data_IF_829976186405
#
_entry.id   IF_829976186405
#
_cell.length_a   1.000
_cell.length_b   1.000
_cell.length_c   1.000
_cell.angle_alpha   90.00
_cell.angle_beta   90.00
_cell.angle_gamma   90.00
#
_symmetry.space_group_name_H-M   'P 1'
#
loop_
_entity.id
_entity.type
_entity.pdbx_description
1 polymer ?
#
# COMPACT_ATOMS: atom_id res chain seq x y z
N UNK A 1 54.31 -22.44 22.26
CA UNK A 1 53.83 -21.35 22.22
C UNK A 1 53.59 -20.62 20.98
N UNK A 2 52.63 -21.15 20.26
CA UNK A 2 52.36 -20.13 19.33
C UNK A 2 50.82 -20.86 18.78
N UNK A 3 49.76 -20.35 18.92
CA UNK A 3 48.11 -20.58 18.85
C UNK A 3 47.95 -20.41 17.04
N UNK A 4 47.31 -20.94 16.60
CA UNK A 4 47.19 -20.89 14.85
C UNK A 4 45.51 -20.45 15.27
N UNK A 5 44.82 -19.06 14.68
CA UNK A 5 43.50 -18.53 14.75
C UNK A 5 42.90 -19.56 13.62
N UNK A 6 42.12 -19.94 13.73
CA UNK A 6 41.40 -20.14 12.33
C UNK A 6 40.14 -19.29 12.62
N UNK A 7 40.17 -18.65 11.09
CA UNK A 7 39.60 -17.63 10.85
C UNK A 7 38.06 -17.98 10.28
N UNK A 8 36.88 -18.16 11.09
CA UNK A 8 35.67 -18.30 10.71
C UNK A 8 35.23 -17.51 9.92
N UNK A 9 34.55 -18.12 8.40
CA UNK A 9 33.88 -17.76 7.13
C UNK A 9 32.98 -17.31 7.57
N UNK A 10 32.08 -16.06 7.81
CA UNK A 10 31.03 -15.66 7.49
C UNK A 10 30.06 -16.03 5.94
N UNK A 11 29.33 -17.37 6.44
CA UNK A 11 28.42 -17.88 5.40
C UNK A 11 27.24 -16.85 5.55
N UNK A 12 27.49 -15.73 4.36
CA UNK A 12 25.52 -15.32 4.42
C UNK A 12 24.72 -16.26 3.90
N UNK A 13 23.67 -16.76 4.54
CA UNK A 13 22.95 -17.43 4.57
C UNK A 13 22.07 -16.98 3.13
N UNK A 14 22.31 -17.41 1.81
CA UNK A 14 21.62 -17.68 0.53
C UNK A 14 19.99 -17.28 0.48
N UNK A 15 19.33 -17.27 1.77
CA UNK A 15 17.81 -17.36 1.82
C UNK A 15 16.96 -16.31 1.98
N UNK A 16 17.66 -15.43 1.86
CA UNK A 16 17.52 -13.78 2.01
C UNK A 16 16.91 -13.17 1.24
N UNK A 17 16.72 -13.35 -0.29
CA UNK A 17 16.57 -12.59 -1.23
C UNK A 17 15.48 -13.44 -1.66
N UNK A 18 13.97 -12.81 -1.16
CA UNK A 18 12.93 -13.06 -2.38
C UNK A 18 13.35 -13.16 -3.92
N UNK A 19 13.50 -13.94 -4.77
CA UNK A 19 13.26 -13.65 -5.88
C UNK A 19 11.84 -13.12 -6.59
N UNK A 20 11.65 -11.62 -6.60
CA UNK A 20 10.32 -10.94 -7.03
C UNK A 20 10.83 -11.10 -8.40
N UNK A 21 10.73 -11.82 -9.38
CA UNK A 21 10.55 -11.27 -10.92
C UNK A 21 9.47 -10.13 -10.69
N UNK A 22 10.07 -8.93 -10.99
CA UNK A 22 9.08 -8.05 -11.41
C UNK A 22 8.00 -8.07 -12.34
N UNK A 23 6.82 -8.86 -11.88
CA UNK A 23 5.53 -8.69 -11.93
C UNK A 23 5.84 -7.40 -12.90
N UNK A 24 4.72 -7.50 -14.21
CA UNK A 24 4.65 -6.66 -14.96
C UNK A 24 3.40 -5.39 -14.50
N UNK A 25 4.11 -4.43 -14.20
CA UNK A 25 3.31 -3.01 -13.35
C UNK A 25 2.14 -2.63 -14.12
N UNK A 26 2.34 -2.68 -15.35
CA UNK A 26 1.98 -1.81 -16.15
C UNK A 26 0.23 -2.08 -16.67
N UNK A 27 -0.33 -2.75 -16.11
CA UNK A 27 -1.90 -2.80 -16.58
C UNK A 27 -2.29 -2.09 -14.89
N UNK A 28 -2.40 -2.59 -14.26
CA UNK A 28 -2.62 -1.50 -12.74
C UNK A 28 -2.43 0.48 -13.13
N UNK A 29 -1.43 0.64 -13.59
CA UNK A 29 -1.16 2.43 -13.67
C UNK A 29 -2.38 2.91 -14.83
N UNK A 30 -2.45 2.22 -15.78
CA UNK A 30 -3.79 2.40 -16.84
C UNK A 30 -5.07 2.14 -16.22
N UNK A 31 -5.00 1.40 -15.37
CA UNK A 31 -6.48 1.50 -14.84
C UNK A 31 -6.70 2.54 -13.44
N UNK A 32 -5.61 2.40 -12.90
CA UNK A 32 -5.65 3.79 -11.65
C UNK A 32 -5.17 5.16 -12.66
N UNK A 33 -4.84 5.09 -13.90
CA UNK A 33 -5.11 6.60 -14.61
C UNK A 33 -6.18 6.98 -14.93
N UNK A 34 -7.23 5.79 -15.47
CA UNK A 34 -8.81 5.55 -15.81
C UNK A 34 -9.22 6.25 -14.69
N UNK A 35 -9.54 5.62 -13.96
CA UNK A 35 -9.96 6.03 -12.44
C UNK A 35 -9.82 7.53 -11.48
N UNK A 36 -8.69 8.13 -11.98
CA UNK A 36 -8.44 9.34 -11.30
C UNK A 36 -8.46 10.06 -12.55
N UNK A 37 -9.04 9.70 -13.75
CA UNK A 37 -9.56 10.88 -14.70
C UNK A 37 -11.06 10.66 -14.46
N UNK A 38 -11.77 9.77 -13.95
CA UNK A 38 -13.27 9.39 -13.56
C UNK A 38 -13.65 10.79 -12.53
N UNK A 39 -12.57 10.41 -11.11
CA UNK A 39 -12.59 11.40 -10.24
C UNK A 39 -12.78 12.61 -10.62
N UNK A 40 -11.04 12.99 -11.12
CA UNK A 40 -11.53 14.49 -11.65
C UNK A 40 -12.56 15.05 -12.24
N UNK A 41 -12.91 14.15 -13.46
CA UNK A 41 -14.15 14.55 -14.52
C UNK A 41 -15.78 15.02 -13.32
N UNK A 42 -15.59 14.14 -12.54
CA UNK A 42 -16.78 13.84 -11.62
C UNK A 42 -17.08 15.17 -10.53
N UNK A 43 -15.56 15.64 -10.14
CA UNK A 43 -15.04 16.62 -9.14
C UNK A 43 -15.68 18.23 -10.20
N UNK A 44 -15.01 18.24 -11.50
CA UNK A 44 -15.27 19.25 -12.26
C UNK A 44 -16.81 19.79 -12.80
N UNK A 45 -18.05 18.84 -12.67
CA UNK A 45 -19.03 19.10 -12.50
C UNK A 45 -19.59 19.49 -11.68
N UNK A 46 -19.18 18.86 -10.23
CA UNK A 46 -19.71 19.49 -9.03
C UNK A 46 -19.38 21.35 -9.21
N UNK A 47 -18.21 21.04 -9.46
CA UNK A 47 -17.64 22.78 -9.13
C UNK A 47 -18.37 23.34 -10.44
N UNK A 48 -19.09 23.18 -11.12
CA UNK A 48 -19.94 23.86 -12.09
C UNK A 48 -20.76 23.94 -12.14
N UNK A 49 -21.65 23.83 -10.30
CA UNK A 49 -22.62 24.48 -9.32
C UNK A 49 -23.57 23.59 -9.19
N UNK A 50 -23.14 21.66 -9.35
CA UNK A 50 -23.70 21.31 -9.07
C UNK A 50 -23.84 20.53 -7.18
N UNK A 51 -24.46 21.26 -6.38
CA UNK A 51 -23.73 21.09 -5.00
C UNK A 51 -24.52 19.88 -4.34
N UNK A 52 -25.40 19.02 -4.97
CA UNK A 52 -26.37 17.82 -4.52
C UNK A 52 -25.43 16.55 -5.15
N UNK A 53 -24.27 16.88 -5.99
CA UNK A 53 -23.04 16.40 -6.29
C UNK A 53 -21.95 15.89 -5.08
N UNK A 54 -21.67 17.33 -4.16
CA UNK A 54 -21.05 17.17 -3.36
C UNK A 54 -21.13 15.99 -2.13
N UNK A 55 -22.64 15.80 -1.91
CA UNK A 55 -22.44 14.40 -0.97
C UNK A 55 -22.03 13.00 -1.68
N UNK A 56 -22.49 13.14 -3.26
CA UNK A 56 -21.67 11.78 -3.69
C UNK A 56 -20.31 12.09 -3.75
N UNK A 57 -19.63 12.93 -3.97
CA UNK A 57 -17.84 13.15 -4.02
C UNK A 57 -17.59 12.50 -2.43
N UNK A 58 -18.12 13.16 -1.11
CA UNK A 58 -17.67 12.59 -0.43
C UNK A 58 -18.46 11.21 0.38
N UNK A 59 -19.15 10.41 -0.17
CA UNK A 59 -19.63 9.34 0.07
C UNK A 59 -18.18 8.52 -0.62
N UNK A 60 -17.89 8.99 -1.82
CA UNK A 60 -17.06 8.23 -2.79
C UNK A 60 -15.51 8.63 -2.15
N UNK A 61 -15.36 9.14 -1.52
CA UNK A 61 -13.94 9.78 -0.50
C UNK A 61 -14.04 8.74 0.56
N UNK A 62 -15.16 8.40 1.10
CA UNK A 62 -15.25 7.64 2.60
C UNK A 62 -15.11 6.17 1.78
N UNK A 63 -15.75 5.58 0.76
CA UNK A 63 -15.75 4.43 -0.02
C UNK A 63 -13.93 3.93 -0.71
N UNK A 64 -13.50 5.23 -1.04
CA UNK A 64 -12.20 4.82 -1.43
C UNK A 64 -10.79 5.14 0.18
N UNK A 65 -11.57 5.07 0.90
CA UNK A 65 -10.90 5.15 2.23
C UNK A 65 -11.13 3.97 2.70
N UNK A 66 -11.93 3.23 2.48
CA UNK A 66 -12.20 1.80 2.85
C UNK A 66 -11.52 0.49 2.19
N UNK A 67 -11.61 0.91 1.16
CA UNK A 67 -11.37 0.20 0.11
C UNK A 67 -9.44 0.23 0.20
N UNK A 68 -8.78 1.18 0.31
CA UNK A 68 -7.75 1.29 0.81
C UNK A 68 -7.54 0.67 2.18
N UNK A 69 -8.15 0.37 3.50
CA UNK A 69 -7.96 -0.34 4.12
C UNK A 69 -8.27 -1.96 4.15
N UNK A 70 -8.67 -2.33 3.33
CA UNK A 70 -8.94 -3.35 2.75
C UNK A 70 -7.52 -3.74 1.96
N UNK A 71 -7.65 -2.84 0.47
CA UNK A 71 -6.28 -3.55 0.31
C UNK A 71 -4.89 -3.51 0.97
N UNK A 72 -4.90 -3.05 2.12
CA UNK A 72 -3.63 -2.91 2.81
C UNK A 72 -3.65 -4.07 3.99
N UNK A 73 -5.20 -4.42 4.14
CA UNK A 73 -5.50 -5.90 5.26
C UNK A 73 -4.94 -6.86 4.40
N UNK A 74 -5.53 -6.82 3.03
CA UNK A 74 -5.00 -8.06 2.02
C UNK A 74 -3.89 -8.03 1.96
N UNK A 75 -3.13 -6.99 1.48
CA UNK A 75 -1.83 -7.19 1.10
C UNK A 75 -0.92 -7.94 2.89
N UNK A 76 -0.88 -7.54 3.81
CA UNK A 76 -0.58 -7.84 5.21
C UNK A 76 -1.43 -9.35 5.00
N UNK A 77 -2.50 -9.85 4.82
CA UNK A 77 -2.79 -11.02 4.48
C UNK A 77 -2.28 -11.99 3.59
N UNK A 78 -1.69 -11.40 2.60
CA UNK A 78 -1.13 -12.31 1.32
C UNK A 78 0.36 -12.27 1.93
N UNK A 79 1.02 -11.62 3.03
CA UNK A 79 2.24 -12.02 3.48
C UNK A 79 3.51 -10.44 3.32
N UNK A 80 2.80 -9.45 3.24
CA UNK A 80 3.60 -8.27 3.08
C UNK A 80 3.70 -7.81 4.39
N UNK A 81 4.79 -7.23 4.93
CA UNK A 81 5.15 -6.91 6.19
C UNK A 81 4.39 -5.28 6.64
N UNK A 82 3.74 -5.19 7.05
CA UNK A 82 3.66 -3.73 7.75
C UNK A 82 4.38 -2.23 7.46
N UNK A 83 5.94 -2.49 8.06
CA UNK A 83 7.08 -2.20 7.16
C UNK A 83 6.98 -1.79 5.87
N UNK A 84 7.01 -2.74 4.86
CA UNK A 84 6.94 -2.69 3.52
C UNK A 84 5.58 -2.04 2.57
N UNK A 85 4.67 -2.34 3.71
CA UNK A 85 3.34 -1.84 3.03
C UNK A 85 3.30 -0.20 3.16
N UNK A 86 4.07 0.41 4.42
CA UNK A 86 3.54 1.89 5.26
C UNK A 86 4.72 2.62 4.13
N UNK A 87 6.07 1.49 3.93
CA UNK A 87 6.64 2.38 2.95
C UNK A 87 6.14 2.96 1.87
N UNK A 88 5.42 2.07 1.07
CA UNK A 88 4.72 2.38 -0.07
C UNK A 88 3.72 3.83 -0.33
N UNK A 89 3.04 3.83 0.95
CA UNK A 89 1.65 4.35 1.37
C UNK A 89 1.56 5.98 1.49
N UNK A 90 3.24 6.15 1.73
CA UNK A 90 3.70 7.99 2.42
C UNK A 90 3.29 7.99 3.68
N UNK A 91 2.60 6.67 4.23
CA UNK A 91 1.77 7.05 5.86
C UNK A 91 2.56 6.47 6.94
N UNK A 92 2.57 6.93 7.69
CA UNK A 92 3.40 6.52 9.22
C UNK A 92 2.86 5.54 9.45
N UNK A 93 3.73 5.07 9.95
CA UNK A 93 3.38 3.15 11.03
C UNK A 93 2.73 3.41 11.77
N UNK A 94 2.55 4.40 12.92
CA UNK A 94 1.34 4.49 13.94
C UNK A 94 0.34 5.20 13.06
N UNK A 95 -0.19 5.84 12.05
CA UNK A 95 -1.47 6.04 11.74
C UNK A 95 -1.80 4.62 10.58
N UNK A 96 -0.60 4.03 10.12
CA UNK A 96 -1.76 2.87 9.76
C UNK A 96 -1.85 1.61 10.79
N UNK A 97 -1.49 2.00 11.94
CA UNK A 97 -2.12 1.00 13.19
C UNK A 97 -3.27 1.33 13.72
N UNK A 98 -3.26 2.52 13.95
CA UNK A 98 -4.23 3.40 14.45
C UNK A 98 -5.50 3.37 13.44
N UNK A 99 -4.98 3.52 11.81
CA UNK A 99 -6.37 3.35 11.43
C UNK A 99 -7.02 2.11 10.91
N UNK A 100 -5.88 1.17 10.93
CA UNK A 100 -6.35 -0.42 10.69
C UNK A 100 -5.69 -1.23 11.28
N UNK A 101 -5.59 -1.24 12.53
CA UNK A 101 -5.08 -1.94 13.62
C UNK A 101 -6.21 -2.70 14.82
N UNK A 102 -7.29 -2.29 14.21
CA UNK A 102 -8.50 -2.34 15.10
C UNK A 102 -8.90 -3.65 14.69
N UNK A 103 -9.06 -4.70 15.96
CA UNK A 103 -9.37 -5.93 15.72
C UNK A 103 -10.78 -5.79 15.05
N UNK A 104 -11.34 -6.85 14.05
CA UNK A 104 -12.92 -7.23 14.16
C UNK A 104 -13.31 -8.09 15.31
N UNK A 105 -14.17 -7.13 16.28
CA UNK A 105 -15.28 -7.85 17.06
C UNK A 105 -16.15 -8.35 16.18
#
# INVERSE_FOLDING_TARGET
>A
MTARLSRTQITVKRGLTPNRRTRRHVENDSYAAFIARAVRAHGRRIAAGDIDGLDQLLTLRCQLDNTLADAVTGLHGFGYSWAEITARTGTTRQAAQQRWGGDPS
#
